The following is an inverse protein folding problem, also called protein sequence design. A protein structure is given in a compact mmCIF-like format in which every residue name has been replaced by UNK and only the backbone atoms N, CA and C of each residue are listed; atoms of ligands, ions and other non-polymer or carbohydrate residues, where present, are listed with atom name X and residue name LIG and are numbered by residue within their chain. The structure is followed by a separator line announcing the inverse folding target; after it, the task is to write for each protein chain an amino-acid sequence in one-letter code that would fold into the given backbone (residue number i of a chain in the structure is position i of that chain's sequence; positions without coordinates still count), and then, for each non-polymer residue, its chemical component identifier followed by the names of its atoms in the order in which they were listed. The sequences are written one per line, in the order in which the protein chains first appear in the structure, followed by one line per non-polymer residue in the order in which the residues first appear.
data_IF_421971847384
#
_entry.id   IF_421971847384
#
_cell.length_a   1.000
_cell.length_b   1.000
_cell.length_c   1.000
_cell.angle_alpha   90.00
_cell.angle_beta   90.00
_cell.angle_gamma   90.00
#
_symmetry.space_group_name_H-M   'P 1'
#
loop_
_entity.id
_entity.type
_entity.pdbx_description
1 polymer ?
#
# COMPACT_ATOMS: atom_id res chain seq x y z
N UNK A 1 9.74 8.46 40.49
CA UNK A 1 9.98 9.41 40.75
C UNK A 1 11.26 9.72 40.10
N UNK A 2 11.59 11.07 39.51
CA UNK A 2 13.26 11.38 38.63
C UNK A 2 12.74 11.16 37.56
N UNK A 3 12.46 12.50 37.21
CA UNK A 3 12.66 13.85 35.63
C UNK A 3 14.21 14.17 35.79
N UNK A 4 15.14 14.28 34.49
CA UNK A 4 15.35 15.37 33.99
C UNK A 4 15.46 15.45 32.87
N UNK A 5 14.63 16.38 31.30
CA UNK A 5 15.09 17.15 30.41
C UNK A 5 16.48 17.32 30.37
N UNK A 6 16.40 17.81 29.22
CA UNK A 6 17.34 19.18 28.56
C UNK A 6 16.96 19.37 26.79
N UNK A 7 16.41 20.59 26.94
CA UNK A 7 16.02 20.94 25.03
C UNK A 7 17.65 21.84 25.30
N UNK A 8 17.66 21.56 23.66
CA UNK A 8 18.86 22.45 23.51
C UNK A 8 18.41 22.77 21.48
N UNK A 9 18.30 24.10 21.52
CA UNK A 9 17.76 24.72 20.31
C UNK A 9 18.87 25.54 19.72
N UNK A 10 19.56 25.48 18.79
CA UNK A 10 20.04 26.20 17.63
C UNK A 10 19.48 27.19 16.50
N UNK A 11 19.80 28.44 17.26
CA UNK A 11 19.66 29.48 16.06
C UNK A 11 20.63 29.96 15.36
N UNK A 12 20.87 30.29 13.87
CA UNK A 12 21.75 31.11 13.12
C UNK A 12 20.80 31.86 12.61
N UNK A 13 20.95 33.51 12.17
CA UNK A 13 21.76 34.54 12.24
C UNK A 13 22.60 34.40 11.42
N UNK A 14 23.02 35.75 10.03
CA UNK A 14 22.08 36.80 10.12
C UNK A 14 22.40 37.40 8.81
N UNK A 15 21.80 37.86 8.30
CA UNK A 15 22.05 39.31 7.20
C UNK A 15 23.63 39.74 6.26
N UNK A 16 23.10 40.10 4.95
CA UNK A 16 23.48 41.51 4.62
C UNK A 16 23.27 41.97 3.10
N UNK A 17 22.73 42.09 2.55
CA UNK A 17 22.55 43.74 2.31
C UNK A 17 23.71 44.12 1.13
N UNK A 18 23.18 44.86 -0.07
CA UNK A 18 23.67 45.45 -1.11
C UNK A 18 22.54 46.36 -1.61
N UNK A 19 22.77 47.75 -1.85
CA UNK A 19 21.86 48.68 -2.90
C UNK A 19 22.94 49.33 -3.79
N UNK A 20 22.81 49.65 -5.00
CA UNK A 20 22.66 50.93 -5.53
C UNK A 20 23.35 50.53 -6.83
N UNK A 21 22.14 51.49 -7.42
CA UNK A 21 23.21 52.51 -8.99
C UNK A 21 22.27 52.19 -10.19
N UNK A 22 21.73 53.23 -10.55
CA UNK A 22 20.80 53.75 -11.95
C UNK A 22 22.17 53.98 -13.24
N UNK A 23 20.76 53.73 -14.54
CA UNK A 23 22.08 54.17 -15.54
C UNK A 23 21.56 53.82 -17.08
N UNK A 24 21.21 54.90 -17.79
CA UNK A 24 20.12 54.15 -19.30
C UNK A 24 20.69 53.58 -20.16
N UNK A 25 20.54 53.00 -21.29
CA UNK A 25 19.74 52.70 -22.40
C UNK A 25 21.01 52.31 -23.56
N UNK A 26 20.78 51.42 -23.84
CA UNK A 26 21.71 50.61 -25.32
C UNK A 26 21.23 49.28 -25.53
N UNK A 27 20.32 49.32 -26.88
CA UNK A 27 20.12 48.03 -27.01
C UNK A 27 21.04 47.06 -27.41
N UNK A 28 20.38 45.63 -27.27
CA UNK A 28 20.91 44.67 -28.09
C UNK A 28 19.54 43.74 -28.20
N UNK A 29 19.18 43.42 -29.16
CA UNK A 29 17.96 42.13 -29.71
C UNK A 29 19.11 40.81 -29.21
N UNK A 30 19.39 39.89 -28.69
CA UNK A 30 20.19 39.42 -28.33
C UNK A 30 18.84 38.20 -28.14
N UNK A 31 17.78 37.35 -28.73
CA UNK A 31 17.16 36.06 -28.61
C UNK A 31 17.56 35.37 -27.69
N UNK A 32 16.64 35.66 -26.14
CA UNK A 32 16.94 34.30 -25.47
C UNK A 32 16.52 33.37 -26.17
N UNK A 33 17.26 32.32 -26.49
CA UNK A 33 16.97 30.81 -26.89
C UNK A 33 16.94 30.63 -25.34
N UNK A 34 15.75 30.06 -25.13
CA UNK A 34 15.58 28.66 -24.23
C UNK A 34 16.22 27.55 -24.33
N UNK A 35 16.96 27.22 -23.30
CA UNK A 35 17.61 25.86 -23.42
C UNK A 35 16.44 25.05 -23.86
N UNK A 36 15.99 25.06 -24.78
CA UNK A 36 15.46 23.25 -24.93
C UNK A 36 16.23 22.16 -24.62
N UNK A 37 15.94 22.44 -23.43
CA UNK A 37 16.08 20.90 -22.85
C UNK A 37 15.34 19.95 -23.44
N UNK A 38 15.81 19.58 -24.34
CA UNK A 38 15.95 18.53 -25.06
C UNK A 38 16.95 17.07 -23.98
N UNK A 39 16.37 16.97 -22.98
CA UNK A 39 16.36 15.90 -22.47
C UNK A 39 15.65 14.87 -22.20
N UNK A 40 15.09 13.70 -23.13
CA UNK A 40 14.33 12.79 -22.18
C UNK A 40 14.90 12.50 -21.03
N UNK A 41 14.10 13.25 -20.07
CA UNK A 41 13.99 12.51 -18.54
C UNK A 41 13.50 11.22 -19.20
N UNK A 42 14.51 10.61 -18.79
CA UNK A 42 14.30 8.48 -18.56
C UNK A 42 13.55 8.42 -17.60
N UNK A 43 12.06 8.85 -17.71
CA UNK A 43 11.10 8.52 -16.82
C UNK A 43 11.12 7.04 -17.04
N UNK A 44 11.79 6.68 -15.76
CA UNK A 44 11.91 5.60 -15.46
C UNK A 44 10.44 5.06 -15.80
N UNK A 45 10.16 4.33 -16.86
CA UNK A 45 9.10 3.32 -16.91
C UNK A 45 8.96 2.34 -15.84
N UNK A 46 8.35 2.91 -14.94
CA UNK A 46 7.76 2.21 -14.11
C UNK A 46 6.94 0.85 -14.44
N UNK A 47 7.35 -0.25 -14.38
CA UNK A 47 7.05 -1.70 -15.43
C UNK A 47 5.87 -1.85 -14.74
N UNK A 48 5.27 -1.56 -16.20
CA UNK A 48 3.90 -1.90 -16.45
C UNK A 48 3.39 -3.32 -15.68
N UNK A 49 2.48 -3.02 -13.92
CA UNK A 49 2.58 -4.63 -13.04
C UNK A 49 0.93 -4.83 -13.83
N UNK A 50 1.25 -6.13 -14.52
CA UNK A 50 0.04 -6.46 -14.92
C UNK A 50 -1.35 -6.82 -13.97
N UNK A 51 -2.50 -6.87 -13.97
CA UNK A 51 -3.24 -7.15 -13.19
C UNK A 51 -3.03 -8.86 -13.56
N UNK A 52 -3.38 -9.53 -12.10
CA UNK A 52 -2.97 -10.80 -11.77
C UNK A 52 -4.50 -11.77 -11.37
N UNK A 53 -5.37 -10.80 -10.45
CA UNK A 53 -6.43 -11.41 -9.84
C UNK A 53 -7.36 -10.21 -9.91
N UNK A 54 -8.40 -10.59 -10.23
CA UNK A 54 -9.42 -9.70 -9.38
C UNK A 54 -10.36 -9.61 -8.07
N UNK A 55 -9.81 -9.23 -7.12
CA UNK A 55 -9.98 -9.62 -5.82
C UNK A 55 -11.51 -9.00 -5.41
N UNK A 56 -11.81 -7.58 -5.54
CA UNK A 56 -13.59 -7.06 -5.52
C UNK A 56 -14.28 -8.53 -5.78
N UNK A 57 -14.62 -9.39 -6.46
CA UNK A 57 -15.51 -10.23 -7.19
C UNK A 57 -15.59 -11.19 -7.01
N UNK A 58 -14.61 -11.77 -5.71
CA UNK A 58 -14.15 -12.88 -4.41
C UNK A 58 -14.84 -12.57 -3.18
N UNK A 59 -15.06 -11.03 -3.20
CA UNK A 59 -15.66 -10.85 -1.69
C UNK A 59 -17.10 -11.23 -1.75
N UNK A 60 -17.37 -11.78 -0.60
CA UNK A 60 -18.89 -12.23 -0.49
C UNK A 60 -19.23 -13.93 -1.03
N UNK A 61 -17.78 -14.47 -2.33
CA UNK A 61 -18.24 -15.72 -2.46
C UNK A 61 -18.04 -17.00 -1.39
N UNK A 62 -18.34 -17.45 -1.71
CA UNK A 62 -18.02 -19.23 -0.94
C UNK A 62 -16.88 -19.48 -0.58
N UNK A 63 -16.13 -20.31 0.46
CA UNK A 63 -14.77 -20.73 0.01
C UNK A 63 -14.64 -21.89 -1.33
N UNK A 64 -16.21 -22.62 -1.13
CA UNK A 64 -15.99 -23.66 -2.62
C UNK A 64 -15.50 -22.43 -3.95
N UNK A 65 -16.07 -21.35 -3.60
CA UNK A 65 -16.29 -20.80 -5.43
C UNK A 65 -14.76 -19.92 -5.30
N UNK A 66 -14.15 -20.10 -4.34
CA UNK A 66 -12.78 -19.62 -4.40
C UNK A 66 -12.24 -20.20 -5.16
N UNK A 67 -12.43 -21.71 -3.83
CA UNK A 67 -11.63 -23.25 -4.61
C UNK A 67 -11.52 -22.73 -6.09
N UNK A 68 -13.20 -23.28 -6.77
CA UNK A 68 -12.88 -23.54 -7.86
C UNK A 68 -12.65 -22.41 -9.19
N UNK A 69 -12.10 -21.08 -8.71
CA UNK A 69 -11.57 -20.10 -9.06
C UNK A 69 -9.62 -19.83 -9.12
N UNK A 70 -9.29 -20.31 -8.22
CA UNK A 70 -8.08 -19.52 -7.71
C UNK A 70 -7.13 -21.18 -7.52
N UNK A 71 -7.90 -22.46 -7.80
CA UNK A 71 -7.03 -23.79 -7.29
C UNK A 71 -7.16 -24.14 -6.04
N UNK A 72 -6.35 -25.45 -5.76
CA UNK A 72 -6.68 -25.94 -4.26
C UNK A 72 -5.74 -24.92 -3.52
N UNK A 73 -6.32 -25.15 -2.24
CA UNK A 73 -5.90 -24.62 -0.71
C UNK A 73 -4.25 -24.90 -1.25
N UNK A 74 -3.20 -24.22 -0.39
CA UNK A 74 -1.86 -24.35 0.16
C UNK A 74 -1.73 -24.48 1.91
N UNK A 75 -0.82 -24.97 2.06
CA UNK A 75 -0.63 -25.03 3.75
C UNK A 75 -0.43 -23.79 4.17
N UNK A 76 -0.88 -23.74 5.18
CA UNK A 76 -0.73 -22.19 6.07
C UNK A 76 0.82 -22.19 6.21
N UNK A 77 1.25 -21.05 5.62
CA UNK A 77 2.79 -20.44 5.98
C UNK A 77 3.27 -20.38 7.28
N UNK A 78 4.11 -20.49 8.46
CA UNK A 78 4.49 -20.25 9.29
C UNK A 78 4.80 -19.09 9.45
N UNK A 79 4.53 -17.70 9.09
CA UNK A 79 4.44 -16.95 9.17
C UNK A 79 3.00 -16.00 9.86
N UNK A 80 1.93 -17.03 9.07
CA UNK A 80 0.65 -16.76 9.58
C UNK A 80 0.08 -17.44 10.87
N UNK A 81 0.76 -18.58 11.28
CA UNK A 81 0.60 -18.71 13.06
C UNK A 81 1.49 -18.01 13.85
N UNK A 82 2.67 -16.94 13.43
CA UNK A 82 3.00 -15.78 14.26
C UNK A 82 1.63 -14.18 14.13
N UNK A 83 0.93 -14.28 12.80
CA UNK A 83 0.24 -13.20 12.85
C UNK A 83 -1.42 -13.45 13.73
N UNK A 84 -1.60 -14.47 13.85
CA UNK A 84 -2.85 -14.61 14.54
C UNK A 84 -2.51 -14.75 15.93
N UNK A 85 -1.39 -14.50 16.50
CA UNK A 85 -1.13 -13.68 17.55
C UNK A 85 -1.06 -12.36 17.74
N UNK A 86 -1.75 -11.44 17.13
CA UNK A 86 -2.24 -10.35 16.45
C UNK A 86 -3.72 -9.96 16.78
N UNK A 87 -3.97 -9.52 17.47
CA UNK A 87 -5.41 -8.92 17.78
C UNK A 87 -6.30 -8.45 16.41
N UNK A 88 -5.50 -7.38 15.84
CA UNK A 88 -5.92 -6.75 14.67
C UNK A 88 -6.00 -7.85 13.06
N UNK A 89 -5.16 -8.88 13.76
CA UNK A 89 -4.64 -10.19 12.08
C UNK A 89 -5.28 -11.41 12.75
N UNK A 90 -5.90 -11.26 13.91
CA UNK A 90 -6.62 -12.82 14.31
C UNK A 90 -8.26 -12.95 13.82
N UNK A 91 -8.23 -14.31 12.70
CA UNK A 91 -9.46 -14.86 12.47
C UNK A 91 -10.35 -13.98 13.69
N UNK A 92 -11.72 -13.75 13.84
CA UNK A 92 -12.79 -14.20 14.39
C UNK A 92 -12.69 -15.29 15.26
N UNK A 93 -13.56 -16.24 16.41
CA UNK A 93 -13.28 -17.24 16.36
C UNK A 93 -14.41 -18.31 16.07
N UNK A 94 -15.38 -17.71 15.12
CA UNK A 94 -16.37 -17.92 14.12
C UNK A 94 -15.68 -18.30 12.81
N UNK A 95 -14.57 -18.01 12.53
CA UNK A 95 -13.87 -17.74 11.10
C UNK A 95 -12.84 -19.11 11.07
N UNK A 96 -12.84 -19.72 9.88
CA UNK A 96 -11.35 -20.09 9.89
C UNK A 96 -10.97 -19.70 8.19
N UNK A 97 -9.30 -19.67 7.56
CA UNK A 97 -8.47 -19.53 7.05
C UNK A 97 -7.97 -20.48 5.95
N UNK A 98 -8.48 -19.77 4.93
CA UNK A 98 -7.76 -20.90 3.91
C UNK A 98 -6.64 -19.83 2.75
N UNK A 99 -5.44 -20.42 2.04
CA UNK A 99 -4.28 -19.85 2.00
C UNK A 99 -4.59 -20.12 0.02
N UNK A 100 -4.52 -19.40 -0.63
CA UNK A 100 -4.60 -19.42 -2.29
C UNK A 100 -3.28 -18.59 -2.26
N UNK A 101 -2.69 -19.46 -3.66
CA UNK A 101 -1.71 -18.52 -4.50
C UNK A 101 -2.37 -18.89 -5.98
N UNK A 102 -2.62 -17.21 -6.31
CA UNK A 102 -2.94 -16.70 -8.07
C UNK A 102 -2.33 -15.85 -8.03
N UNK A 103 -1.98 -16.26 -9.67
CA UNK A 103 -1.36 -14.71 -10.23
C UNK A 103 -0.07 -13.72 -9.61
N UNK A 104 0.42 -15.20 -8.96
CA UNK A 104 2.02 -14.62 -7.95
C UNK A 104 1.55 -13.91 -7.17
N UNK A 105 0.13 -13.71 -6.43
CA UNK A 105 -0.44 -13.19 -4.99
C UNK A 105 -0.64 -14.79 -4.17
N UNK A 106 -0.19 -14.16 -3.08
CA UNK A 106 -0.71 -15.02 -1.61
C UNK A 106 -1.55 -14.22 -1.26
N UNK A 107 -2.84 -14.95 -0.99
CA UNK A 107 -3.83 -14.93 -0.89
C UNK A 107 -3.97 -15.23 0.91
N UNK A 108 -5.08 -15.03 1.61
CA UNK A 108 -5.64 -15.55 2.72
C UNK A 108 -6.72 -15.34 2.33
N UNK A 109 -7.56 -16.15 2.65
CA UNK A 109 -9.14 -15.67 3.32
C UNK A 109 -9.59 -16.59 4.38
N UNK A 110 -10.42 -14.75 4.96
CA UNK A 110 -10.85 -15.46 6.34
C UNK A 110 -12.19 -15.59 5.80
N UNK A 111 -12.91 -16.65 6.60
CA UNK A 111 -14.48 -16.94 6.05
C UNK A 111 -15.35 -17.71 7.22
N UNK A 112 -16.67 -17.38 7.23
CA UNK A 112 -17.24 -18.17 8.69
C UNK A 112 -17.53 -19.73 8.50
N UNK A 113 -17.41 -19.88 9.62
CA UNK A 113 -17.21 -21.77 9.33
C UNK A 113 -18.52 -22.51 8.98
N UNK A 114 -19.92 -21.59 9.60
CA UNK A 114 -21.40 -21.98 9.02
C UNK A 114 -21.70 -21.48 8.23
N UNK A 115 -21.15 -20.35 7.62
CA UNK A 115 -21.99 -19.71 6.58
C UNK A 115 -20.95 -19.88 5.18
N UNK A 116 -19.91 -20.40 5.44
CA UNK A 116 -18.67 -20.93 4.43
C UNK A 116 -18.61 -19.72 3.61
N UNK A 117 -19.04 -18.68 3.67
CA UNK A 117 -18.48 -17.21 3.07
C UNK A 117 -17.35 -16.58 3.58
N UNK A 118 -16.40 -15.70 2.79
CA UNK A 118 -15.67 -14.77 2.78
C UNK A 118 -16.14 -13.58 3.61
N UNK A 119 -15.38 -13.53 4.40
CA UNK A 119 -15.49 -12.43 5.53
C UNK A 119 -14.53 -11.23 4.73
N UNK A 120 -13.10 -11.79 4.61
CA UNK A 120 -12.29 -10.52 4.48
C UNK A 120 -11.25 -11.45 3.58
N UNK A 121 -10.35 -10.73 3.15
CA UNK A 121 -9.10 -11.32 2.04
C UNK A 121 -8.03 -10.36 2.14
N UNK A 122 -7.07 -11.27 2.72
CA UNK A 122 -5.49 -10.47 3.57
C UNK A 122 -4.54 -10.96 2.09
N UNK A 123 -3.81 -9.96 1.06
CA UNK A 123 -3.27 -10.45 0.40
C UNK A 123 -1.61 -9.56 0.89
N UNK A 124 -0.49 -10.90 1.12
CA UNK A 124 0.53 -10.64 1.03
C UNK A 124 1.70 -9.75 -0.14
N UNK A 125 2.09 -8.88 0.11
CA UNK A 125 3.07 -8.04 -0.02
C UNK A 125 4.05 -7.09 0.24
N UNK A 126 4.95 -6.60 0.23
CA UNK A 126 5.78 -5.67 0.63
C UNK A 126 5.16 -3.66 0.17
N UNK A 127 4.56 -4.08 -1.11
CA UNK A 127 4.22 -2.78 -1.83
C UNK A 127 3.19 -3.01 -2.23
N UNK A 128 1.82 -1.61 -1.77
CA UNK A 128 0.81 -1.32 -1.65
C UNK A 128 0.88 -1.31 -3.21
N UNK A 129 1.18 -0.13 -4.01
CA UNK A 129 0.76 -0.19 -5.26
C UNK A 129 0.80 -1.56 -6.30
N UNK A 130 1.62 -2.17 -6.11
CA UNK A 130 1.88 -3.55 -6.69
C UNK A 130 0.48 -4.46 -6.07
N UNK A 131 -0.03 -4.50 -5.10
CA UNK A 131 -0.97 -5.24 -4.45
C UNK A 131 -2.01 -4.77 -5.26
N UNK A 132 -2.43 -3.44 -4.98
CA UNK A 132 -3.11 -2.69 -5.49
C UNK A 132 -3.65 -2.57 -7.10
N UNK A 133 -2.82 -2.64 -7.95
CA UNK A 133 -2.25 -2.97 -9.53
C UNK A 133 -3.26 -4.65 -9.70
N UNK A 134 -2.43 -5.59 -8.88
CA UNK A 134 -2.13 -6.60 -9.55
C UNK A 134 -3.62 -7.21 -9.06
N UNK A 135 -4.44 -6.80 -7.92
CA UNK A 135 -5.45 -7.30 -6.93
C UNK A 135 -6.45 -6.48 -7.66
N UNK A 136 -6.63 -5.97 -8.68
CA UNK A 136 -7.38 -5.13 -9.34
C UNK A 136 -8.02 -4.01 -8.32
N UNK A 137 -7.75 -3.68 -7.07
CA UNK A 137 -8.18 -3.13 -6.00
C UNK A 137 -8.11 -1.34 -6.60
N UNK A 138 -9.43 -0.63 -5.99
CA UNK A 138 -8.96 1.03 -5.87
C UNK A 138 -9.91 1.43 -4.84
N UNK A 139 -8.66 2.31 -4.02
CA UNK A 139 -8.34 3.38 -2.93
C UNK A 139 -10.24 3.47 -2.99
N UNK A 140 -10.86 4.18 -4.47
CA UNK A 140 -12.19 5.11 -4.01
C UNK A 140 -13.63 4.16 -4.06
N UNK A 141 -13.52 2.81 -3.97
CA UNK A 141 -13.92 1.88 -4.05
C UNK A 141 -15.56 2.16 -3.02
N UNK A 142 -16.58 1.84 -3.35
CA UNK A 142 -17.67 1.78 -2.39
C UNK A 142 -18.10 0.69 -1.72
N UNK A 143 -17.73 -0.47 -2.52
CA UNK A 143 -18.09 -1.84 -2.06
C UNK A 143 -17.08 -2.34 -1.49
N UNK A 144 -15.98 -2.04 -0.71
CA UNK A 144 -15.07 -2.94 0.07
C UNK A 144 -14.05 -1.64 0.89
N UNK A 145 -13.84 -1.88 1.77
CA UNK A 145 -12.18 -1.01 2.47
C UNK A 145 -10.93 -1.86 2.27
N UNK A 146 -10.28 -0.81 2.31
CA UNK A 146 -8.84 -1.31 2.51
C UNK A 146 -8.01 -1.24 3.17
N UNK A 147 -7.50 -1.83 4.51
CA UNK A 147 -6.55 -1.68 5.45
C UNK A 147 -5.41 -2.20 5.31
N UNK A 148 -4.21 -1.33 5.01
CA UNK A 148 -3.11 -1.65 4.87
C UNK A 148 -2.21 -2.28 6.34
N UNK A 149 -1.73 -3.35 6.66
CA UNK A 149 -1.37 -4.28 7.74
C UNK A 149 -0.13 -3.99 7.46
N UNK A 150 1.06 -3.91 8.84
CA UNK A 150 2.13 -3.33 9.20
C UNK A 150 2.66 -4.80 9.90
N UNK A 151 3.99 -4.76 9.80
CA UNK A 151 4.66 -5.74 10.40
C UNK A 151 4.57 -5.22 11.87
N UNK A 152 4.24 -6.21 12.83
CA UNK A 152 4.40 -5.61 14.40
C UNK A 152 5.86 -5.62 14.92
N UNK A 153 6.93 -6.29 14.77
CA UNK A 153 8.22 -6.33 15.37
C UNK A 153 8.69 -5.75 14.10
N UNK A 154 8.18 -4.71 13.31
CA UNK A 154 9.14 -4.17 12.11
C UNK A 154 8.12 -3.25 12.11
N UNK A 155 7.74 -2.22 12.31
CA UNK A 155 7.33 -0.55 12.27
C UNK A 155 7.38 0.13 10.49
N UNK A 156 6.87 0.02 10.35
CA UNK A 156 6.64 1.03 8.58
C UNK A 156 6.85 0.21 7.86
N UNK A 157 7.22 -1.09 7.86
CA UNK A 157 6.94 -2.08 6.94
C UNK A 157 6.01 -3.00 6.54
N UNK A 158 5.04 -2.88 5.16
CA UNK A 158 4.32 -3.78 4.82
C UNK A 158 4.19 -5.01 4.95
N UNK A 159 3.41 -5.22 5.54
CA UNK A 159 3.05 -6.82 4.97
C UNK A 159 2.28 -7.01 3.87
N UNK A 160 1.12 -6.54 3.95
CA UNK A 160 0.00 -6.69 2.53
C UNK A 160 -1.22 -5.62 2.94
N UNK A 161 -2.63 -5.87 2.08
CA UNK A 161 -3.31 -5.31 2.30
C UNK A 161 -4.84 -6.32 2.51
N UNK A 162 -5.61 -6.32 3.73
CA UNK A 162 -6.60 -6.61 3.98
C UNK A 162 -7.74 -5.86 3.45
N UNK A 163 -8.59 -6.77 2.95
CA UNK A 163 -9.35 -6.26 2.05
C UNK A 163 -10.80 -6.98 3.21
N UNK A 164 -11.92 -6.06 3.00
CA UNK A 164 -13.25 -5.94 3.77
C UNK A 164 -14.34 -5.52 2.84
N UNK A 165 -15.55 -6.24 2.94
CA UNK A 165 -16.32 -5.50 2.76
C UNK A 165 -17.25 -4.35 3.06
N UNK A 166 -17.56 -3.04 2.30
CA UNK A 166 -17.78 -2.08 3.22
C UNK A 166 -19.58 -2.60 3.47
N UNK A 167 -20.70 -3.29 3.49
CA UNK A 167 -21.56 -3.65 4.08
C UNK A 167 -21.89 -4.14 5.18
N UNK A 168 -20.40 -4.00 6.21
CA UNK A 168 -20.50 -5.05 6.90
C UNK A 168 -20.00 -4.25 8.52
N UNK A 169 -19.92 -2.70 7.97
CA UNK A 169 -20.06 -1.40 9.17
C UNK A 169 -20.96 -1.53 10.25
#
# INVERSE_FOLDING_TARGET
MAVPSLVRSTRGWLLAAGLAGGGWLAGSCSGAHEPTQHGPEAGHLRPEIKPTTNVPVLLGKSIEELRQRLGPAQPLPSIFTDLALYDNLAPQPTDSVMVFRTGGLLLMASYNIHSRHVNDLLLFGRHEDSLMHRATLRADAPSYLIVPLFHPKRPGTLLGLRVIPAERQ
#
